data_IF_189752732408
#
_entry.id   IF_189752732408
#
_cell.length_a   1.000
_cell.length_b   1.000
_cell.length_c   1.000
_cell.angle_alpha   90.00
_cell.angle_beta   90.00
_cell.angle_gamma   90.00
#
_symmetry.space_group_name_H-M   'P 1'
#
loop_
_entity.id
_entity.type
_entity.pdbx_description
1 polymer ?
#
# COMPACT_ATOMS: atom_id res chain seq x y z
N UNK A 1 72.20 16.71 86.14
CA UNK A 1 70.57 17.20 85.51
C UNK A 1 70.14 15.83 85.33
N UNK A 2 69.27 15.02 85.16
CA UNK A 2 68.54 13.99 84.37
C UNK A 2 68.12 14.37 83.14
N UNK A 3 68.50 13.25 82.00
CA UNK A 3 68.06 13.49 80.51
C UNK A 3 67.32 13.44 80.23
N UNK A 4 66.81 14.20 79.13
CA UNK A 4 65.52 14.31 78.64
C UNK A 4 64.86 12.91 77.81
N UNK A 5 63.49 13.05 78.36
CA UNK A 5 62.91 11.56 78.09
C UNK A 5 63.07 11.15 76.38
N UNK A 6 63.57 10.50 75.54
CA UNK A 6 63.00 9.80 74.24
C UNK A 6 62.38 9.88 73.64
N UNK A 7 62.29 10.31 72.39
CA UNK A 7 61.08 10.85 71.63
C UNK A 7 60.38 9.55 71.27
N UNK A 8 59.04 9.43 71.19
CA UNK A 8 58.51 8.35 71.18
C UNK A 8 58.29 8.01 70.13
N UNK A 9 58.75 6.34 69.73
CA UNK A 9 59.09 5.68 68.47
C UNK A 9 57.59 6.21 67.32
N UNK A 10 57.85 5.73 65.87
CA UNK A 10 57.00 6.59 64.91
C UNK A 10 55.74 5.56 64.99
N UNK A 11 54.61 5.48 64.99
CA UNK A 11 53.40 4.69 64.96
C UNK A 11 53.55 3.69 63.45
N UNK A 12 53.65 2.28 63.53
CA UNK A 12 53.59 1.09 62.68
C UNK A 12 52.98 1.53 61.63
N UNK A 13 53.65 0.82 60.24
CA UNK A 13 52.67 1.12 58.98
C UNK A 13 50.95 0.26 59.00
N UNK A 14 49.89 0.90 58.19
CA UNK A 14 48.81 0.25 58.37
C UNK A 14 48.75 -0.92 57.39
N UNK A 15 48.22 -2.23 57.75
CA UNK A 15 48.43 -2.94 56.99
C UNK A 15 47.20 -2.56 55.21
N UNK A 16 47.90 -3.54 54.56
CA UNK A 16 47.64 -2.99 53.13
C UNK A 16 45.97 -3.75 52.45
N UNK A 17 44.64 -3.20 52.38
CA UNK A 17 43.67 -3.56 51.84
C UNK A 17 43.95 -4.88 51.13
N UNK A 18 43.09 -6.07 50.90
CA UNK A 18 43.14 -6.89 49.79
C UNK A 18 41.83 -6.31 48.69
N UNK A 19 42.37 -6.53 47.44
CA UNK A 19 41.75 -6.46 46.00
C UNK A 19 40.56 -7.14 46.31
N UNK A 20 39.23 -6.78 45.47
CA UNK A 20 38.05 -6.89 45.38
C UNK A 20 38.52 -8.31 44.43
N UNK A 21 37.51 -9.34 44.41
CA UNK A 21 37.41 -10.70 43.54
C UNK A 21 36.16 -10.41 42.31
N UNK A 22 37.17 -11.10 41.18
CA UNK A 22 36.92 -10.60 39.71
C UNK A 22 35.52 -10.89 39.68
N UNK A 23 34.73 -9.73 39.06
CA UNK A 23 33.36 -10.25 38.07
C UNK A 23 32.78 -12.02 37.59
N UNK A 24 32.00 -12.14 37.77
CA UNK A 24 31.79 -13.36 37.26
C UNK A 24 31.31 -13.40 36.23
N UNK A 25 31.34 -14.58 35.31
CA UNK A 25 31.20 -14.48 33.58
C UNK A 25 30.12 -14.52 33.20
N UNK A 26 29.43 -13.34 32.47
CA UNK A 26 28.22 -13.80 31.90
C UNK A 26 27.36 -14.44 31.83
N UNK A 27 26.28 -14.90 31.95
CA UNK A 27 25.26 -15.91 32.02
C UNK A 27 24.63 -16.39 30.52
N UNK A 28 24.80 -17.48 29.98
CA UNK A 28 23.84 -17.68 28.70
C UNK A 28 23.01 -16.83 28.37
N UNK A 29 23.39 -17.16 26.60
CA UNK A 29 22.29 -16.17 26.13
C UNK A 29 21.21 -16.86 25.87
N UNK A 30 19.69 -16.30 26.42
CA UNK A 30 18.32 -17.05 26.40
C UNK A 30 17.84 -17.50 25.12
N UNK A 31 16.99 -18.15 24.86
CA UNK A 31 16.09 -18.95 24.02
C UNK A 31 15.61 -17.42 23.00
N UNK A 32 16.08 -17.54 21.86
CA UNK A 32 15.14 -16.49 20.74
C UNK A 32 13.39 -16.51 21.18
N UNK A 33 12.51 -15.29 21.22
CA UNK A 33 11.28 -15.65 21.19
C UNK A 33 10.94 -15.84 20.57
N UNK A 34 9.55 -16.17 20.59
CA UNK A 34 8.40 -16.75 19.01
C UNK A 34 8.45 -15.33 18.31
N UNK A 35 8.33 -16.09 16.79
CA UNK A 35 8.73 -15.26 15.97
C UNK A 35 7.59 -14.71 15.52
N UNK A 36 8.46 -13.10 15.71
CA UNK A 36 7.46 -12.03 15.15
C UNK A 36 6.54 -12.07 14.08
N UNK A 37 4.97 -12.14 14.11
CA UNK A 37 4.20 -12.13 13.26
C UNK A 37 4.54 -10.74 13.28
N UNK A 38 4.84 -10.03 11.44
CA UNK A 38 5.08 -8.74 11.19
C UNK A 38 3.53 -8.36 10.90
N UNK A 39 2.98 -6.90 11.66
CA UNK A 39 2.49 -6.25 11.35
C UNK A 39 1.52 -5.66 10.07
N UNK A 40 2.26 -6.29 9.16
CA UNK A 40 2.71 -5.90 7.39
C UNK A 40 0.91 -6.76 6.38
N UNK A 41 0.66 -6.12 6.13
CA UNK A 41 -0.83 -5.78 5.60
C UNK A 41 -0.83 -6.29 4.18
N UNK A 42 -0.63 -6.97 3.22
CA UNK A 42 -0.78 -7.27 1.36
C UNK A 42 -2.26 -6.84 1.42
N UNK A 43 -2.04 -6.50 0.41
CA UNK A 43 -3.38 -6.33 -0.36
C UNK A 43 -3.41 -6.22 -1.58
N UNK A 44 -4.58 -7.02 -2.22
CA UNK A 44 -4.44 -7.40 -3.81
C UNK A 44 -6.20 -7.17 -4.49
N UNK A 45 -6.00 -6.60 -5.60
CA UNK A 45 -7.25 -6.45 -6.19
C UNK A 45 -7.46 -7.11 -7.23
N UNK A 46 -8.30 -7.94 -7.50
CA UNK A 46 -8.43 -8.60 -8.46
C UNK A 46 -9.06 -9.05 -10.12
N UNK A 47 -9.33 -7.12 -9.95
CA UNK A 47 -10.19 -6.52 -11.32
C UNK A 47 -11.41 -7.17 -11.93
N UNK A 48 -12.28 -7.84 -10.78
CA UNK A 48 -12.92 -9.17 -10.85
C UNK A 48 -14.41 -9.09 -10.45
N UNK A 49 -15.01 -10.08 -10.54
CA UNK A 49 -16.26 -9.93 -9.79
C UNK A 49 -15.58 -11.25 -8.75
N UNK A 50 -15.05 -11.86 -8.53
CA UNK A 50 -14.59 -12.62 -7.83
C UNK A 50 -12.98 -12.45 -6.74
N UNK A 51 -13.44 -12.27 -5.85
CA UNK A 51 -12.20 -12.20 -4.41
C UNK A 51 -10.28 -12.81 -5.35
N UNK A 52 -9.48 -12.39 -5.38
CA UNK A 52 -8.31 -12.72 -5.61
C UNK A 52 -7.87 -14.00 -4.23
N UNK A 53 -6.79 -14.75 -4.61
CA UNK A 53 -6.40 -15.33 -3.59
C UNK A 53 -4.93 -14.83 -2.95
N UNK A 54 -4.90 -15.15 -1.44
CA UNK A 54 -3.84 -14.66 -0.99
C UNK A 54 -2.74 -15.39 -1.42
N UNK A 55 -1.38 -14.99 -1.32
CA UNK A 55 -0.42 -15.55 -1.90
C UNK A 55 0.23 -16.85 -0.92
N UNK A 56 0.76 -17.65 -1.58
CA UNK A 56 1.30 -19.01 -0.33
C UNK A 56 1.89 -18.16 0.81
N UNK A 57 1.62 -19.05 2.09
CA UNK A 57 2.31 -18.26 2.90
C UNK A 57 1.91 -16.96 3.93
N UNK A 58 0.44 -16.89 3.44
CA UNK A 58 -0.12 -15.79 3.57
C UNK A 58 -1.76 -16.09 4.40
N UNK A 59 -1.95 -15.82 5.70
CA UNK A 59 -3.20 -15.88 6.10
C UNK A 59 -4.32 -15.06 5.82
N UNK A 60 -5.46 -15.38 5.05
CA UNK A 60 -6.54 -14.43 4.64
C UNK A 60 -6.79 -14.11 5.65
N UNK A 61 -7.59 -12.15 5.37
CA UNK A 61 -8.11 -11.74 6.77
C UNK A 61 -9.60 -11.13 6.24
N UNK A 62 -9.21 -10.69 5.11
CA UNK A 62 -11.13 -10.24 4.36
C UNK A 62 -10.74 -10.33 2.99
N UNK A 63 -12.26 -10.30 2.54
CA UNK A 63 -12.33 -10.46 1.29
C UNK A 63 -13.24 -9.10 1.40
N UNK A 64 -13.54 -8.15 0.06
CA UNK A 64 -14.05 -7.17 -0.02
C UNK A 64 -13.89 -6.54 -0.94
N UNK A 65 -14.53 -5.29 -1.46
CA UNK A 65 -14.90 -4.34 -2.77
C UNK A 65 -13.80 -3.45 -2.52
N UNK A 66 -13.41 -2.97 -4.09
CA UNK A 66 -12.18 -2.21 -4.08
C UNK A 66 -12.45 -0.88 -4.34
N UNK A 67 -12.47 -0.11 -3.08
CA UNK A 67 -12.27 1.03 -3.05
C UNK A 67 -11.08 2.29 -3.64
N UNK A 68 -11.46 3.29 -4.49
CA UNK A 68 -10.27 3.61 -5.13
C UNK A 68 -10.06 5.17 -4.53
N UNK A 69 -11.47 5.89 -4.21
CA UNK A 69 -11.52 7.29 -3.76
C UNK A 69 -13.17 7.40 -3.50
N UNK A 70 -13.37 8.58 -2.45
CA UNK A 70 -14.61 9.10 -2.69
C UNK A 70 -14.39 10.28 -3.08
N UNK A 71 -16.03 10.99 -3.34
CA UNK A 71 -15.98 12.82 -3.59
C UNK A 71 -16.80 13.26 -2.64
N UNK A 72 -16.42 13.78 -1.61
CA UNK A 72 -17.45 14.91 -0.80
C UNK A 72 -17.35 16.35 -0.91
N UNK A 73 -18.30 17.04 -0.81
CA UNK A 73 -18.19 18.33 -0.86
C UNK A 73 -17.35 18.97 -2.19
N UNK A 74 -17.24 18.26 -3.57
CA UNK A 74 -16.64 18.54 -4.85
C UNK A 74 -15.14 18.17 -3.64
N UNK A 75 -14.45 17.69 -2.73
CA UNK A 75 -13.12 17.34 -2.27
C UNK A 75 -13.07 15.69 -2.20
N UNK A 76 -11.84 15.22 -3.33
CA UNK A 76 -11.91 13.64 -3.46
C UNK A 76 -10.49 13.28 -2.36
N UNK A 77 -11.19 12.16 -1.88
CA UNK A 77 -10.51 12.07 -0.76
C UNK A 77 -9.93 10.17 -1.38
N UNK A 78 -8.37 9.65 -1.33
CA UNK A 78 -7.89 8.35 -2.23
C UNK A 78 -7.44 7.74 -0.91
N UNK A 79 -7.85 6.14 -1.56
CA UNK A 79 -7.52 5.13 -0.53
C UNK A 79 -6.28 4.50 -1.60
N UNK A 80 -4.64 4.32 -0.98
CA UNK A 80 -4.09 3.26 -1.64
C UNK A 80 -4.04 2.10 -1.86
N UNK A 81 -4.34 1.35 -3.27
CA UNK A 81 -4.89 0.20 -3.17
C UNK A 81 -3.71 -1.01 -3.05
N UNK A 82 -2.77 -0.40 -2.19
CA UNK A 82 -1.82 -1.01 -1.48
C UNK A 82 -1.96 -1.22 0.21
N UNK A 83 -3.12 -0.74 0.07
CA UNK A 83 -3.62 -0.61 2.13
C UNK A 83 -5.04 -1.03 2.15
N UNK A 84 -4.92 -1.67 3.34
CA UNK A 84 -6.15 -2.17 4.03
C UNK A 84 -7.09 -1.17 3.63
N UNK A 85 -7.22 -0.16 3.37
CA UNK A 85 -8.34 0.80 3.82
C UNK A 85 -9.28 1.21 2.15
N UNK A 86 -8.27 0.72 0.84
CA UNK A 86 -9.08 -0.05 -0.03
C UNK A 86 -9.85 -0.66 -0.47
N UNK A 87 -9.75 -1.61 1.14
CA UNK A 87 -10.42 -3.05 0.77
C UNK A 87 -11.83 -3.21 1.81
N UNK A 88 -12.78 -2.57 1.30
CA UNK A 88 -14.14 -2.61 1.97
C UNK A 88 -14.97 -3.47 2.36
N UNK A 89 -15.29 -4.18 2.74
CA UNK A 89 -16.09 -5.48 3.51
C UNK A 89 -17.33 -5.26 2.61
N UNK A 90 -18.36 -4.14 2.44
CA UNK A 90 -19.57 -3.93 2.37
C UNK A 90 -19.34 -2.91 1.03
N UNK A 91 -20.38 -3.25 -0.11
CA UNK A 91 -20.12 -2.39 -1.06
C UNK A 91 -21.42 -0.85 -0.89
N UNK A 92 -21.13 0.17 -1.32
CA UNK A 92 -22.35 0.80 -1.12
C UNK A 92 -22.57 2.23 -2.35
N UNK A 93 -23.06 2.50 -2.91
CA UNK A 93 -23.10 3.78 -3.67
C UNK A 93 -22.61 4.89 -2.81
N UNK A 94 -23.25 5.01 -1.87
CA UNK A 94 -22.95 6.25 -0.60
C UNK A 94 -21.93 5.27 0.66
N UNK A 95 -20.86 5.34 0.20
CA UNK A 95 -20.25 4.03 2.08
C UNK A 95 -19.68 5.32 2.74
N UNK A 96 -20.14 6.33 2.65
CA UNK A 96 -20.32 7.71 4.03
C UNK A 96 -21.08 8.58 4.10
N UNK A 97 -21.24 9.48 5.04
CA UNK A 97 -22.25 10.51 5.83
C UNK A 97 -21.48 11.62 5.78
N UNK A 98 -22.29 12.44 6.05
CA UNK A 98 -21.94 13.96 6.65
C UNK A 98 -22.75 14.48 7.40
N UNK A 99 -21.90 15.58 9.12
CA UNK A 99 -22.69 16.31 9.71
C UNK A 99 -22.17 17.59 9.27
N UNK A 100 -22.97 18.46 10.22
CA UNK A 100 -22.55 20.07 10.35
C UNK A 100 -21.55 19.83 11.28
N UNK A 101 -21.26 21.11 11.51
CA UNK A 101 -19.78 21.47 12.14
C UNK A 101 -20.56 21.37 14.40
N UNK A 102 -21.69 21.53 14.56
CA UNK A 102 -21.81 21.17 15.57
C UNK A 102 -22.83 19.80 15.89
N UNK A 103 -22.86 19.26 15.07
CA UNK A 103 -22.89 17.50 15.31
C UNK A 103 -24.43 17.37 15.63
N UNK A 104 -25.21 18.31 15.72
CA UNK A 104 -26.59 18.48 15.76
C UNK A 104 -27.31 17.67 14.36
N UNK A 105 -26.77 18.02 13.04
CA UNK A 105 -27.62 17.10 12.18
C UNK A 105 -26.71 16.54 11.21
N UNK A 106 -26.97 15.10 10.91
CA UNK A 106 -26.09 14.47 10.04
C UNK A 106 -26.92 13.80 8.53
N UNK A 107 -26.14 14.32 7.46
CA UNK A 107 -27.16 13.57 6.33
C UNK A 107 -26.35 12.03 5.66
N UNK A 108 -27.81 11.35 5.18
CA UNK A 108 -27.40 9.87 4.38
C UNK A 108 -27.60 10.00 3.32
N UNK A 109 -27.09 10.24 1.61
CA UNK A 109 -26.70 9.74 0.38
C UNK A 109 -28.11 11.02 0.08
N UNK A 110 -27.91 12.44 0.92
CA UNK A 110 -28.79 13.64 0.14
C UNK A 110 -28.18 14.48 -0.14
N UNK A 111 -26.72 14.53 -0.84
CA UNK A 111 -25.91 15.04 -2.18
C UNK A 111 -25.77 14.20 -2.78
N UNK A 112 -25.31 15.39 -3.85
CA UNK A 112 -24.47 14.71 -5.08
C UNK A 112 -22.69 14.01 -4.98
N UNK A 113 -22.47 13.53 -3.91
CA UNK A 113 -21.49 13.03 -3.70
C UNK A 113 -21.06 11.71 -4.22
N UNK A 114 -20.30 11.59 -4.62
CA UNK A 114 -19.78 10.14 -5.59
C UNK A 114 -18.50 9.28 -4.89
N UNK A 115 -18.99 7.63 -5.20
CA UNK A 115 -17.62 7.12 -4.53
C UNK A 115 -17.27 6.55 -6.23
N UNK A 116 -16.06 6.09 -6.35
CA UNK A 116 -15.16 5.54 -7.25
C UNK A 116 -14.63 4.26 -6.50
N UNK A 117 -14.53 3.27 -7.41
CA UNK A 117 -14.55 1.72 -7.34
C UNK A 117 -13.71 1.32 -8.48
N UNK A 118 -12.29 0.22 -8.53
CA UNK A 118 -11.74 -0.36 -8.93
C UNK A 118 -13.10 -1.29 -10.01
N UNK A 119 -12.81 -1.24 -11.38
CA UNK A 119 -13.65 -1.97 -12.18
C UNK A 119 -13.26 -3.31 -12.65
N UNK A 120 -14.55 -4.05 -12.85
CA UNK A 120 -13.80 -5.63 -13.91
C UNK A 120 -13.74 -5.22 -15.24
N UNK A 121 -13.84 -6.37 -16.45
CA UNK A 121 -13.49 -6.77 -17.18
C UNK A 121 -14.75 -6.47 -18.05
N UNK A 122 -16.01 -6.60 -17.32
CA UNK A 122 -17.06 -6.45 -18.43
C UNK A 122 -17.35 -5.25 -18.96
N UNK A 123 -17.92 -4.97 -20.66
CA UNK A 123 -18.07 -4.11 -21.38
C UNK A 123 -18.73 -3.14 -20.93
N UNK A 124 -18.58 -2.14 -21.24
CA UNK A 124 -18.79 -0.70 -20.59
C UNK A 124 -20.49 -0.43 -21.14
N UNK A 125 -20.92 -0.18 -19.89
CA UNK A 125 -22.70 -0.18 -19.91
C UNK A 125 -23.04 0.86 -21.25
N UNK A 126 -24.18 1.26 -21.49
CA UNK A 126 -25.06 2.14 -22.79
C UNK A 126 -25.27 3.11 -21.74
N UNK A 127 -25.44 2.68 -20.29
CA UNK A 127 -26.59 3.86 -19.78
C UNK A 127 -25.78 3.32 -18.17
N UNK A 128 -26.52 4.04 -17.30
CA UNK A 128 -26.19 3.88 -15.83
C UNK A 128 -26.60 2.71 -15.36
N UNK A 129 -25.64 1.70 -14.54
CA UNK A 129 -26.15 0.92 -13.99
C UNK A 129 -26.70 0.80 -12.30
N UNK A 130 -27.82 -0.17 -12.24
CA UNK A 130 -28.30 0.25 -10.61
C UNK A 130 -28.21 -1.33 -10.02
N UNK A 131 -28.51 -0.90 -8.67
CA UNK A 131 -28.63 -2.34 -7.75
C UNK A 131 -28.09 -3.58 -8.45
N UNK A 132 -28.42 -4.81 -8.08
CA UNK A 132 -27.81 -6.10 -8.53
C UNK A 132 -26.89 -5.44 -9.77
N UNK A 133 -27.31 -5.28 -10.60
CA UNK A 133 -26.57 -5.28 -11.77
C UNK A 133 -25.44 -4.16 -11.81
N UNK A 134 -25.06 -3.75 -11.16
CA UNK A 134 -23.63 -3.08 -10.20
C UNK A 134 -22.73 -3.82 -9.76
N UNK A 135 -23.43 -5.11 -9.55
CA UNK A 135 -21.97 -6.00 -8.73
C UNK A 135 -21.29 -6.68 -9.65
N UNK A 136 -21.46 -6.74 -10.78
CA UNK A 136 -21.26 -7.20 -12.09
C UNK A 136 -19.54 -6.29 -12.58
N UNK A 137 -19.91 -4.74 -12.01
CA UNK A 137 -18.63 -3.95 -12.56
C UNK A 137 -18.01 -3.50 -11.48
N UNK A 138 -18.17 -3.99 -10.20
CA UNK A 138 -17.17 -3.46 -8.68
C UNK A 138 -16.14 -4.87 -8.70
N UNK A 139 -14.69 -4.86 -9.14
CA UNK A 139 -13.80 -5.71 -8.40
C UNK A 139 -13.58 -5.48 -7.23
N UNK A 140 -13.45 -7.10 -6.87
CA UNK A 140 -13.20 -7.75 -5.21
C UNK A 140 -11.75 -7.63 -4.89
N UNK A 141 -11.62 -7.70 -3.81
CA UNK A 141 -9.89 -7.86 -3.04
C UNK A 141 -9.65 -8.58 -2.11
N UNK A 142 -8.52 -8.63 -1.53
CA UNK A 142 -8.60 -9.23 -0.39
C UNK A 142 -7.06 -8.75 0.12
N UNK A 143 -7.27 -8.86 1.37
CA UNK A 143 -6.52 -8.39 2.46
C UNK A 143 -5.88 -9.80 2.88
N UNK A 144 -4.44 -10.15 3.11
CA UNK A 144 -3.56 -10.58 3.69
C UNK A 144 -2.03 -10.28 5.07
N UNK A 145 -2.46 -11.48 5.84
CA UNK A 145 -1.01 -10.77 6.81
C UNK A 145 -0.03 -11.60 6.05
N UNK A 146 0.94 -10.67 5.76
CA UNK A 146 2.25 -10.84 5.00
C UNK A 146 3.95 -10.92 6.13
N UNK A 147 4.06 -12.16 6.17
CA UNK A 147 4.98 -12.27 6.74
C UNK A 147 6.50 -11.04 6.44
N UNK A 148 6.28 -10.91 5.31
CA UNK A 148 7.50 -9.62 4.96
C UNK A 148 7.05 -8.68 4.36
N UNK A 149 8.27 -7.37 4.54
CA UNK A 149 7.67 -6.14 3.26
C UNK A 149 7.51 -6.74 1.69
N UNK A 150 6.53 -5.83 1.49
CA UNK A 150 6.34 -5.73 0.06
C UNK A 150 6.54 -4.80 -0.77
N UNK A 151 7.32 -4.61 -1.97
CA UNK A 151 6.72 -2.95 -2.70
C UNK A 151 6.84 -3.38 -4.19
N UNK A 152 6.60 -2.17 -4.88
CA UNK A 152 6.70 -2.04 -6.20
C UNK A 152 7.28 -1.20 -6.83
N UNK A 153 8.35 -2.36 -7.74
CA UNK A 153 9.12 -1.64 -8.80
C UNK A 153 8.50 -1.60 -10.52
N UNK A 154 9.30 -0.31 -10.55
CA UNK A 154 8.55 0.07 -11.99
C UNK A 154 10.00 -0.01 -13.39
N UNK A 155 9.91 -0.38 -13.95
CA UNK A 155 10.79 -0.08 -15.29
C UNK A 155 11.09 1.15 -16.42
N UNK A 156 9.72 1.55 -16.23
CA UNK A 156 9.78 2.44 -17.24
C UNK A 156 10.06 2.22 -18.82
N UNK A 157 9.87 0.42 -18.99
CA UNK A 157 10.10 0.10 -20.60
C UNK A 157 8.95 -0.75 -20.34
N UNK A 158 9.09 -1.43 -21.65
CA UNK A 158 8.10 -2.73 -22.18
C UNK A 158 8.11 -4.09 -21.27
N UNK A 159 9.57 -4.18 -20.67
CA UNK A 159 10.11 -5.51 -20.03
C UNK A 159 9.58 -5.31 -18.10
N UNK A 160 9.46 -6.21 -17.62
CA UNK A 160 8.75 -6.44 -16.38
C UNK A 160 10.43 -6.34 -15.60
N UNK A 161 10.06 -5.53 -14.69
CA UNK A 161 11.88 -5.16 -13.77
C UNK A 161 11.52 -6.14 -12.76
N UNK A 162 12.81 -6.77 -12.49
CA UNK A 162 13.40 -7.79 -11.97
C UNK A 162 13.56 -7.54 -10.55
N UNK A 163 12.59 -8.03 -9.44
CA UNK A 163 12.99 -7.83 -7.98
C UNK A 163 14.57 -7.43 -7.46
N UNK A 164 14.51 -6.64 -6.68
CA UNK A 164 16.04 -7.01 -6.33
C UNK A 164 16.43 -8.03 -5.39
N UNK A 165 17.91 -8.40 -5.43
CA UNK A 165 18.26 -9.40 -4.45
C UNK A 165 17.71 -9.38 -2.85
N UNK A 166 17.66 -10.75 -2.78
CA UNK A 166 16.93 -10.87 -1.37
C UNK A 166 15.43 -10.90 -1.54
N UNK A 167 14.77 -10.09 -2.54
CA UNK A 167 13.29 -10.57 -2.73
C UNK A 167 12.57 -11.38 -4.26
N UNK A 168 12.07 -12.21 -3.93
CA UNK A 168 10.50 -13.09 -4.62
C UNK A 168 9.52 -12.08 -5.37
N UNK A 169 9.21 -12.48 -6.24
CA UNK A 169 8.17 -11.62 -7.50
C UNK A 169 6.76 -12.21 -6.86
N UNK A 170 5.65 -11.42 -6.29
CA UNK A 170 4.37 -12.24 -6.25
C UNK A 170 3.46 -11.85 -7.58
N UNK A 171 3.46 -11.00 -7.79
CA UNK A 171 2.70 -10.73 -9.08
C UNK A 171 3.43 -9.67 -10.38
N UNK A 172 3.04 -9.24 -11.96
CA UNK A 172 3.40 -8.29 -12.78
C UNK A 172 2.61 -7.80 -12.88
N UNK A 173 2.49 -6.06 -13.36
CA UNK A 173 1.60 -5.84 -14.35
C UNK A 173 2.06 -4.18 -14.81
N UNK A 174 1.29 -3.33 -14.86
CA UNK A 174 1.10 -2.14 -15.18
C UNK A 174 1.50 -0.98 -14.36
N UNK A 175 2.10 -0.28 -14.68
CA UNK A 175 2.34 1.21 -13.95
C UNK A 175 1.47 2.13 -13.34
N UNK A 176 0.78 1.83 -13.06
CA UNK A 176 -0.70 2.73 -12.66
C UNK A 176 -0.75 3.84 -11.21
N UNK A 177 -0.27 5.26 -12.07
CA UNK A 177 0.15 6.26 -10.75
C UNK A 177 -1.23 7.12 -10.51
N UNK A 178 -2.43 7.54 -10.65
CA UNK A 178 -3.54 8.19 -10.20
C UNK A 178 -4.60 8.06 -11.31
N UNK A 179 -5.76 8.14 -10.75
CA UNK A 179 -6.91 8.47 -11.28
C UNK A 179 -7.98 9.33 -11.02
N UNK A 180 -7.89 10.59 -11.63
CA UNK A 180 -7.76 11.95 -12.10
C UNK A 180 -7.44 13.07 -10.83
N UNK A 181 -6.93 14.18 -11.22
CA UNK A 181 -5.94 14.95 -10.84
C UNK A 181 -5.94 15.07 -9.32
N UNK A 182 -6.87 14.78 -8.72
CA UNK A 182 -6.61 14.93 -6.56
C UNK A 182 -7.58 13.73 -6.54
N UNK A 183 -7.99 12.48 -6.74
CA UNK A 183 -9.14 11.72 -6.06
C UNK A 183 -8.10 10.47 -5.66
N UNK A 184 -7.37 10.02 -6.27
CA UNK A 184 -6.72 8.73 -6.58
C UNK A 184 -5.73 8.31 -6.73
N UNK A 185 -4.33 9.14 -6.35
CA UNK A 185 -3.26 8.64 -6.74
C UNK A 185 -2.63 7.92 -5.79
N UNK A 186 -1.43 6.87 -6.43
CA UNK A 186 -0.73 5.69 -5.93
C UNK A 186 0.85 6.10 -5.68
N UNK A 187 1.19 5.66 -4.48
CA UNK A 187 2.40 5.89 -3.92
C UNK A 187 3.18 4.70 -5.10
N UNK A 188 3.98 5.38 -6.08
CA UNK A 188 5.08 4.01 -6.58
C UNK A 188 5.72 2.86 -6.10
N UNK A 189 6.33 2.95 -4.65
CA UNK A 189 6.57 1.86 -3.89
C UNK A 189 5.41 1.38 -3.23
N UNK A 190 4.34 1.69 -3.36
CA UNK A 190 2.70 0.71 -2.72
C UNK A 190 2.90 -0.45 -3.56
N UNK A 191 2.19 -1.56 -3.46
CA UNK A 191 1.57 -2.23 -4.58
C UNK A 191 0.18 -1.97 -5.35
N UNK A 192 -0.54 -1.14 -4.58
CA UNK A 192 -1.45 -0.06 -5.08
C UNK A 192 -1.16 0.69 -6.54
N UNK A 193 0.24 0.91 -7.08
CA UNK A 193 0.76 1.46 -8.34
C UNK A 193 1.00 -0.22 -9.41
N UNK A 194 0.76 -0.76 -9.14
CA UNK A 194 1.04 -2.56 -10.03
C UNK A 194 -0.32 -3.10 -10.03
N UNK A 195 -0.92 -2.80 -11.06
CA UNK A 195 -2.13 -3.47 -11.39
C UNK A 195 -1.76 -4.03 -12.22
N UNK A 196 -2.47 -5.94 -12.03
CA UNK A 196 -2.21 -6.81 -12.94
C UNK A 196 -2.62 -6.81 -14.33
N UNK A 197 -3.79 -6.05 -14.63
CA UNK A 197 -4.25 -6.16 -16.36
C UNK A 197 -4.38 -4.00 -16.42
N UNK A 198 -3.99 -3.59 -17.16
CA UNK A 198 -3.86 -2.91 -17.75
C UNK A 198 -5.46 -2.44 -18.22
N UNK A 199 -5.76 -1.44 -18.45
CA UNK A 199 -7.43 -1.10 -18.83
C UNK A 199 -7.55 0.48 -18.69
N UNK A 200 -7.99 1.03 -19.83
CA UNK A 200 -8.18 2.64 -20.28
C UNK A 200 -8.64 3.06 -18.92
N UNK A 201 -9.91 2.37 -18.62
CA UNK A 201 -11.21 2.89 -17.50
C UNK A 201 -10.78 2.23 -16.47
N UNK A 202 -10.35 1.86 -15.77
CA UNK A 202 -10.12 1.03 -14.69
C UNK A 202 -10.94 1.12 -13.50
N UNK A 203 -11.78 2.46 -13.33
CA UNK A 203 -12.53 2.46 -12.09
C UNK A 203 -14.26 2.94 -12.92
N UNK A 204 -15.12 2.40 -11.68
CA UNK A 204 -16.32 3.42 -12.36
C UNK A 204 -16.87 4.29 -11.46
N UNK A 205 -17.86 5.22 -11.39
CA UNK A 205 -18.25 6.10 -10.68
C UNK A 205 -19.67 5.85 -10.42
N UNK A 206 -19.89 5.91 -9.16
CA UNK A 206 -21.28 5.67 -8.69
C UNK A 206 -21.79 6.69 -7.77
N UNK A 207 -22.67 7.42 -8.33
CA UNK A 207 -23.25 8.52 -7.74
C UNK A 207 -24.72 8.02 -6.58
N UNK A 208 -23.85 8.79 -4.97
CA UNK A 208 -24.63 8.19 -4.20
C UNK A 208 -26.18 8.29 -4.05
N UNK A 209 -26.97 9.41 -4.04
CA UNK A 209 -28.04 10.03 -4.11
C UNK A 209 -29.02 9.19 -5.00
N UNK A 210 -28.24 9.05 -6.24
CA UNK A 210 -29.17 8.27 -7.10
C UNK A 210 -28.56 6.89 -7.47
N UNK A 211 -28.16 6.20 -6.76
CA UNK A 211 -28.27 4.40 -6.45
C UNK A 211 -27.49 4.53 -7.89
N UNK A 212 -26.73 4.88 -8.48
CA UNK A 212 -26.06 4.68 -10.38
C UNK A 212 -24.58 4.74 -10.15
N UNK A 213 -24.29 3.64 -10.90
CA UNK A 213 -23.20 3.55 -11.22
C UNK A 213 -22.53 3.72 -12.73
N UNK A 214 -21.81 4.51 -13.22
CA UNK A 214 -21.28 5.15 -14.71
C UNK A 214 -20.08 5.36 -15.26
N UNK A 215 -19.45 4.83 -16.05
CA UNK A 215 -18.61 4.82 -16.70
C UNK A 215 -18.36 6.41 -17.66
N UNK A 216 -17.62 7.68 -17.34
CA UNK A 216 -17.84 9.16 -17.82
C UNK A 216 -17.08 9.64 -18.41
N UNK A 217 -16.99 10.01 -19.64
CA UNK A 217 -15.86 10.36 -20.40
C UNK A 217 -15.18 11.28 -20.76
N UNK A 218 -15.18 11.68 -18.88
CA UNK A 218 -14.17 12.85 -18.71
C UNK A 218 -13.19 12.01 -17.48
N UNK A 219 -13.33 10.57 -17.37
CA UNK A 219 -12.72 9.75 -16.47
C UNK A 219 -11.15 9.49 -17.73
N UNK A 220 -10.10 9.77 -16.49
CA UNK A 220 -9.11 9.39 -16.71
C UNK A 220 -8.00 8.97 -16.24
N UNK A 221 -7.11 7.72 -16.73
CA UNK A 221 -6.52 6.71 -15.97
C UNK A 221 -4.72 7.47 -16.54
N UNK A 222 -3.92 7.52 -14.99
CA UNK A 222 -2.57 8.09 -15.82
C UNK A 222 -1.40 6.92 -15.37
N UNK A 223 -0.67 6.19 -16.35
CA UNK A 223 0.22 5.31 -15.93
C UNK A 223 1.62 6.32 -16.30
N UNK A 224 2.66 5.48 -15.98
CA UNK A 224 4.15 6.03 -16.05
C UNK A 224 4.54 5.35 -17.45
N UNK A 225 4.96 6.51 -18.67
CA UNK A 225 5.47 6.03 -19.75
C UNK A 225 6.63 4.94 -19.99
N UNK A 226 6.97 4.15 -21.24
CA UNK A 226 8.14 3.76 -21.21
C UNK A 226 8.80 4.86 -22.21
N UNK A 227 10.12 4.94 -21.19
CA UNK A 227 11.26 6.10 -21.86
C UNK A 227 12.67 5.81 -22.17
N UNK A 228 13.26 6.09 -22.97
CA UNK A 228 14.36 5.90 -23.78
C UNK A 228 15.24 6.50 -22.82
N UNK A 229 16.30 5.57 -22.51
CA UNK A 229 17.75 5.87 -21.61
C UNK A 229 18.28 7.27 -22.20
N UNK A 230 18.18 7.42 -23.58
CA UNK A 230 19.45 7.92 -24.82
C UNK A 230 19.06 9.16 -24.72
N UNK A 231 17.40 9.08 -24.85
CA UNK A 231 16.64 10.71 -25.15
C UNK A 231 15.60 11.22 -23.59
N UNK A 232 15.87 10.72 -22.48
CA UNK A 232 15.40 10.75 -21.13
C UNK A 232 14.87 12.44 -20.75
N UNK A 233 16.47 13.20 -21.41
CA UNK A 233 16.39 14.45 -21.33
C UNK A 233 15.79 15.53 -22.35
N UNK A 234 15.31 14.93 -23.38
CA UNK A 234 15.09 15.37 -25.19
C UNK A 234 13.33 15.89 -24.85
N UNK A 235 13.32 16.57 -25.76
CA UNK A 235 11.60 16.49 -25.41
C UNK A 235 11.13 15.85 -25.82
N UNK A 236 10.12 14.92 -25.29
CA UNK A 236 9.05 14.56 -25.85
C UNK A 236 8.42 14.17 -26.74
N UNK A 237 8.14 13.09 -27.38
CA UNK A 237 7.74 12.64 -28.84
C UNK A 237 5.89 12.62 -28.63
N UNK A 238 5.32 13.84 -29.23
CA UNK A 238 3.86 13.69 -28.59
C UNK A 238 3.39 12.70 -29.90
N UNK A 239 2.23 11.87 -29.32
CA UNK A 239 1.57 10.85 -29.99
C UNK A 239 0.45 10.81 -29.40
N UNK A 240 -1.01 10.29 -30.38
CA UNK A 240 -1.58 9.64 -29.58
C UNK A 240 -1.97 8.05 -30.44
N UNK A 241 -1.53 7.61 -29.13
CA UNK A 241 -1.90 6.22 -29.53
C UNK A 241 -2.78 5.31 -29.80
N UNK A 242 -3.01 4.47 -30.74
CA UNK A 242 -4.34 3.29 -30.75
C UNK A 242 -4.03 2.63 -30.45
N UNK A 243 -5.21 1.44 -29.81
CA UNK A 243 -5.43 0.18 -29.22
C UNK A 243 -4.04 -1.09 -29.29
N UNK A 244 -3.43 -1.27 -30.36
CA UNK A 244 -2.43 -1.87 -30.85
C UNK A 244 -1.43 -1.36 -30.72
N UNK A 245 -0.47 -0.24 -30.49
CA UNK A 245 0.48 0.42 -29.47
C UNK A 245 0.14 0.59 -28.54
N UNK A 246 -0.39 0.97 -27.44
CA UNK A 246 -1.02 1.22 -26.33
C UNK A 246 -0.29 0.73 -25.14
N UNK A 247 -0.12 -0.19 -24.77
CA UNK A 247 0.95 -1.13 -24.30
C UNK A 247 2.44 -1.32 -24.23
N UNK A 248 2.71 -1.00 -25.32
CA UNK A 248 3.93 -0.46 -25.70
C UNK A 248 4.43 0.57 -25.20
N UNK A 249 3.62 1.47 -24.69
CA UNK A 249 3.93 2.86 -24.49
C UNK A 249 3.75 3.13 -22.40
N UNK A 250 3.01 1.61 -22.10
CA UNK A 250 3.15 1.70 -20.40
C UNK A 250 4.28 0.95 -20.51
N UNK A 251 4.59 1.41 -19.10
CA UNK A 251 5.59 0.99 -17.75
C UNK A 251 5.09 -0.44 -17.29
N UNK A 252 6.27 -1.21 -17.32
CA UNK A 252 6.00 -2.34 -16.47
C UNK A 252 6.39 -2.28 -14.99
N UNK A 253 5.35 -3.25 -14.19
CA UNK A 253 6.03 -2.93 -12.97
C UNK A 253 5.81 -4.67 -12.23
N UNK A 254 6.85 -5.13 -10.87
CA UNK A 254 6.52 -6.09 -10.33
C UNK A 254 6.23 -5.77 -8.82
N UNK A 255 5.31 -6.85 -8.35
CA UNK A 255 5.33 -6.34 -7.25
C UNK A 255 6.57 -7.84 -6.41
N UNK A 256 7.54 -7.34 -5.15
CA UNK A 256 8.02 -8.19 -4.94
C UNK A 256 7.72 -7.95 -3.41
N UNK A 257 8.16 -9.37 -2.76
CA UNK A 257 8.07 -9.93 -1.33
C UNK A 257 10.06 -10.01 -0.68
N UNK A 258 10.01 -9.59 0.29
CA UNK A 258 11.24 -9.77 1.03
C UNK A 258 11.66 -11.08 1.47
N UNK A 259 12.77 -11.90 1.04
CA UNK A 259 12.88 -13.12 1.51
C UNK A 259 13.49 -13.23 3.06
N UNK A 260 12.66 -14.13 3.51
CA UNK A 260 12.48 -14.37 5.06
C UNK A 260 14.57 -14.79 5.38
N UNK A 261 14.86 -14.43 6.30
CA UNK A 261 16.36 -15.08 6.59
C UNK A 261 16.16 -16.55 6.93
N UNK A 262 16.57 -17.53 6.52
CA UNK A 262 16.79 -18.87 6.78
C UNK A 262 16.90 -19.32 7.77
#
# INVERSE_FOLDING_TARGET
MPGLPGDRGLPGLKGQASYPGDIGTPGPVGMPGPNYLTDILLVRHSQDIKPPTCPKNMTKLWDGYSLLYIEGNGHAHGQDLGFAGSCLQRFSTMPFLFCNPEGTVCSYASRNDKSSWLSTNKPLPLRPVREEAIQDFISRCVVCESPANVMAVHSQTEIYPECPNGWSSLWVGYSFVMARGEGGGQSLSSPGSCLEDFRAAPFIECSGARGTCYYFGNQLSFWLATINETTQFEKPEGGTFKKEHLRSKISRCSVCIRDLPN
#
